data_IF_144723761037
#
_entry.id   IF_144723761037
#
_cell.length_a   1.000
_cell.length_b   1.000
_cell.length_c   1.000
_cell.angle_alpha   90.00
_cell.angle_beta   90.00
_cell.angle_gamma   90.00
#
_symmetry.space_group_name_H-M   'P 1'
#
loop_
_entity.id
_entity.type
_entity.pdbx_description
1 polymer ?
#
# COMPACT_ATOMS: atom_id res chain seq x y z
N UNK A 1 -47.61 -14.55 38.79
CA UNK A 1 -46.21 -14.75 39.27
C UNK A 1 -45.39 -14.62 38.22
N UNK A 2 -44.42 -13.33 39.50
CA UNK A 2 -43.31 -12.97 38.61
C UNK A 2 -42.43 -13.60 38.50
N UNK A 3 -41.30 -13.93 37.58
CA UNK A 3 -39.94 -14.83 37.58
C UNK A 3 -39.13 -13.67 36.47
N UNK A 4 -38.45 -12.94 36.84
CA UNK A 4 -37.49 -12.38 36.58
C UNK A 4 -36.04 -12.96 36.68
N UNK A 5 -35.62 -13.60 35.55
CA UNK A 5 -34.02 -13.51 35.57
C UNK A 5 -33.05 -12.91 34.83
N UNK A 6 -31.75 -12.71 34.91
CA UNK A 6 -31.12 -11.67 34.31
C UNK A 6 -30.66 -11.94 32.87
N UNK A 7 -30.42 -11.05 32.20
CA UNK A 7 -29.22 -11.21 31.11
C UNK A 7 -27.76 -11.04 31.79
N UNK A 8 -26.79 -11.93 31.44
CA UNK A 8 -25.53 -11.66 31.36
C UNK A 8 -24.87 -12.28 30.47
N UNK A 9 -23.96 -11.28 29.36
CA UNK A 9 -22.94 -11.19 28.56
C UNK A 9 -21.72 -11.69 28.92
N UNK A 10 -21.39 -12.69 28.37
CA UNK A 10 -19.43 -12.80 28.52
C UNK A 10 -18.57 -13.07 26.72
N UNK A 11 -18.30 -12.34 26.74
CA UNK A 11 -16.99 -12.51 25.61
C UNK A 11 -15.98 -13.88 25.74
N UNK A 12 -16.14 -14.60 25.08
CA UNK A 12 -14.70 -15.74 25.27
C UNK A 12 -13.82 -15.26 24.26
N UNK A 13 -12.72 -14.32 24.71
CA UNK A 13 -11.38 -14.56 23.28
C UNK A 13 -10.67 -15.34 24.09
N UNK A 14 -10.26 -16.62 23.55
CA UNK A 14 -9.12 -17.53 23.90
C UNK A 14 -7.55 -17.08 23.31
N UNK A 15 -6.57 -16.72 24.10
CA UNK A 15 -5.37 -16.84 24.46
C UNK A 15 -4.56 -17.74 24.28
N UNK A 16 -4.24 -18.83 23.15
CA UNK A 16 -2.85 -19.90 23.35
C UNK A 16 -1.71 -19.08 23.65
N UNK A 17 -1.45 -18.89 25.04
CA UNK A 17 0.03 -18.92 25.58
C UNK A 17 0.73 -19.86 25.96
N UNK A 18 1.39 -20.73 24.63
CA UNK A 18 2.87 -21.63 24.76
C UNK A 18 4.14 -21.35 25.67
N UNK A 19 4.08 -22.07 27.10
CA UNK A 19 4.74 -21.81 27.71
C UNK A 19 6.26 -22.23 27.47
N UNK A 20 7.12 -22.36 27.00
CA UNK A 20 8.50 -22.41 26.99
C UNK A 20 9.01 -22.90 28.27
N UNK A 21 9.45 -24.61 28.58
CA UNK A 21 9.88 -25.47 29.12
C UNK A 21 11.96 -24.91 29.30
N UNK A 22 12.40 -24.61 30.24
CA UNK A 22 14.13 -24.27 29.73
C UNK A 22 14.25 -25.89 30.52
N UNK A 23 14.92 -26.75 29.84
CA UNK A 23 15.62 -27.87 30.15
C UNK A 23 17.39 -27.63 30.35
N UNK A 24 18.10 -27.95 31.28
CA UNK A 24 19.57 -27.68 31.71
C UNK A 24 19.86 -29.02 31.75
N UNK A 25 21.23 -29.12 30.64
CA UNK A 25 21.97 -30.45 30.99
C UNK A 25 23.30 -29.74 30.50
N UNK A 26 24.38 -30.53 31.33
CA UNK A 26 25.52 -30.17 31.30
C UNK A 26 26.34 -30.86 30.22
N UNK A 27 27.53 -30.20 29.62
CA UNK A 27 28.64 -30.69 28.65
C UNK A 27 28.83 -32.43 28.60
N UNK A 28 29.10 -33.07 27.24
CA UNK A 28 30.62 -32.92 26.58
C UNK A 28 30.58 -33.58 25.34
N UNK A 29 30.84 -33.01 24.49
CA UNK A 29 31.57 -32.98 23.52
C UNK A 29 31.38 -34.20 21.90
N UNK A 30 31.20 -33.75 20.88
CA UNK A 30 31.59 -34.33 19.12
C UNK A 30 30.52 -34.42 18.61
N UNK A 31 30.16 -33.52 17.95
CA UNK A 31 29.80 -34.02 16.35
C UNK A 31 29.12 -35.18 15.66
N UNK A 32 27.73 -35.09 15.48
CA UNK A 32 27.40 -35.13 13.69
C UNK A 32 25.65 -34.76 14.27
N UNK A 33 25.46 -34.09 13.98
CA UNK A 33 23.26 -34.23 13.40
C UNK A 33 23.20 -32.74 12.62
N UNK A 34 22.97 -33.20 11.67
CA UNK A 34 21.89 -31.79 10.64
C UNK A 34 21.18 -31.24 11.30
N UNK A 35 21.20 -30.27 11.85
CA UNK A 35 20.21 -29.44 12.47
C UNK A 35 20.06 -28.01 11.25
N UNK A 36 18.77 -28.83 10.51
CA UNK A 36 18.25 -28.06 9.40
C UNK A 36 17.17 -27.49 10.42
N UNK A 37 17.36 -26.31 11.48
CA UNK A 37 17.10 -25.41 12.31
C UNK A 37 16.98 -23.82 11.62
N UNK A 38 15.88 -23.30 11.69
CA UNK A 38 15.68 -21.72 11.40
C UNK A 38 16.31 -21.55 12.74
N UNK A 39 17.65 -20.21 12.33
CA UNK A 39 18.57 -19.66 13.14
C UNK A 39 17.60 -18.62 13.46
N UNK A 40 17.43 -17.75 14.43
CA UNK A 40 16.94 -16.33 15.05
C UNK A 40 18.75 -15.75 15.24
N UNK A 41 18.56 -14.28 14.51
CA UNK A 41 19.64 -13.34 14.48
C UNK A 41 18.50 -12.12 15.56
N UNK A 42 19.46 -11.57 15.98
CA UNK A 42 18.98 -10.52 16.86
C UNK A 42 19.21 -9.67 17.26
N UNK A 43 19.11 -8.48 16.31
CA UNK A 43 20.08 -7.08 16.36
C UNK A 43 20.18 -6.30 17.25
N UNK A 44 21.34 -6.09 18.01
CA UNK A 44 21.33 -5.20 18.89
C UNK A 44 20.95 -3.66 18.43
N UNK A 45 20.46 -3.13 19.11
CA UNK A 45 19.80 -1.23 19.49
C UNK A 45 21.21 -0.69 19.31
N UNK A 46 20.56 -0.45 18.00
CA UNK A 46 21.69 0.79 17.29
C UNK A 46 22.34 0.45 16.01
N UNK A 47 22.27 -1.17 15.73
CA UNK A 47 22.73 -1.98 15.01
C UNK A 47 22.26 -1.56 13.63
N UNK A 48 23.54 -2.10 12.79
CA UNK A 48 23.42 -1.76 11.43
C UNK A 48 22.48 -3.25 10.22
N UNK A 49 21.74 -2.71 9.86
CA UNK A 49 21.23 -3.33 8.68
C UNK A 49 22.10 -3.07 7.23
N UNK A 50 22.91 -4.40 6.91
CA UNK A 50 23.57 -4.39 5.17
C UNK A 50 23.29 -5.81 4.67
N UNK A 51 23.69 -5.79 4.04
CA UNK A 51 23.58 -7.09 2.85
C UNK A 51 22.45 -7.74 2.87
N UNK A 52 22.59 -8.97 2.98
CA UNK A 52 21.54 -10.31 2.81
C UNK A 52 21.51 -11.25 3.88
N UNK A 53 19.87 -11.41 4.66
CA UNK A 53 19.54 -12.59 5.27
C UNK A 53 19.16 -13.96 4.62
N UNK A 54 19.93 -15.37 4.73
CA UNK A 54 19.99 -16.10 3.97
C UNK A 54 19.51 -17.34 4.96
N UNK A 55 19.84 -18.85 3.96
CA UNK A 55 19.60 -19.85 5.12
C UNK A 55 18.81 -20.38 6.12
N UNK A 56 17.45 -19.86 5.67
CA UNK A 56 15.96 -19.70 6.21
C UNK A 56 16.02 -19.22 7.76
N UNK A 57 17.20 -18.03 7.96
CA UNK A 57 17.17 -17.11 9.35
C UNK A 57 16.34 -16.35 9.21
N UNK A 58 15.67 -16.05 10.89
CA UNK A 58 15.05 -15.28 10.79
C UNK A 58 15.44 -13.95 11.96
N UNK A 59 15.90 -12.84 10.80
CA UNK A 59 16.34 -11.55 11.71
C UNK A 59 15.08 -11.06 12.20
N UNK A 60 15.34 -10.56 14.10
CA UNK A 60 14.39 -9.76 14.64
C UNK A 60 15.54 -8.76 15.45
N UNK A 61 13.88 -7.39 14.75
CA UNK A 61 14.59 -5.42 14.91
C UNK A 61 13.69 -5.93 16.04
N UNK A 62 14.14 -6.05 17.55
CA UNK A 62 13.80 -5.82 19.15
C UNK A 62 12.48 -4.37 18.71
N UNK A 63 11.82 -4.55 19.51
CA UNK A 63 10.06 -3.22 19.67
C UNK A 63 11.44 -2.17 20.32
N UNK A 64 10.67 -1.06 19.83
CA UNK A 64 11.44 0.03 20.49
C UNK A 64 12.70 0.72 20.35
N UNK A 65 13.23 -0.18 19.61
CA UNK A 65 15.11 -0.24 18.87
C UNK A 65 15.19 0.38 17.92
N UNK A 66 16.13 1.15 17.51
CA UNK A 66 16.62 2.62 16.59
C UNK A 66 17.94 1.33 16.22
N UNK A 67 17.29 1.20 14.40
CA UNK A 67 18.66 0.97 13.61
C UNK A 67 19.02 1.49 12.39
N UNK A 68 20.10 1.43 12.30
CA UNK A 68 20.46 2.05 10.84
C UNK A 68 20.57 1.38 9.62
N UNK A 69 20.27 1.17 8.56
CA UNK A 69 20.60 0.84 7.21
C UNK A 69 21.41 1.50 6.34
N UNK A 70 22.50 0.46 5.67
CA UNK A 70 23.85 1.42 5.31
C UNK A 70 23.58 -0.04 3.51
N UNK A 71 23.51 0.64 2.61
CA UNK A 71 23.33 -0.02 1.49
C UNK A 71 22.07 -0.69 1.58
N UNK A 72 21.79 -1.96 0.74
CA UNK A 72 20.48 -2.91 0.63
C UNK A 72 20.69 -3.68 2.00
N UNK A 73 19.55 -4.29 1.70
CA UNK A 73 19.20 -4.99 2.77
C UNK A 73 17.82 -6.03 2.25
N UNK A 74 18.16 -7.58 2.08
CA UNK A 74 18.16 -8.22 0.89
C UNK A 74 17.51 -9.49 1.58
N UNK A 75 16.10 -9.89 2.34
CA UNK A 75 15.53 -10.58 2.72
C UNK A 75 15.25 -12.07 1.47
N UNK A 76 16.23 -12.97 1.60
CA UNK A 76 15.79 -14.19 0.66
C UNK A 76 15.31 -15.31 0.76
N UNK A 77 14.74 -15.97 -0.05
CA UNK A 77 13.87 -17.14 -0.24
C UNK A 77 14.21 -18.10 1.66
N UNK A 78 13.07 -18.16 1.94
CA UNK A 78 13.03 -19.31 3.41
C UNK A 78 13.76 -18.41 4.85
N UNK A 79 13.95 -17.38 4.84
CA UNK A 79 14.55 -16.54 5.38
C UNK A 79 13.02 -15.43 5.86
N UNK A 80 12.94 -14.61 7.30
CA UNK A 80 12.49 -13.60 7.48
C UNK A 80 12.89 -12.37 7.80
N UNK A 81 12.47 -11.53 7.61
CA UNK A 81 12.75 -10.05 8.53
C UNK A 81 11.21 -9.65 9.43
N UNK A 82 11.61 -10.08 11.51
CA UNK A 82 10.63 -10.11 12.60
C UNK A 82 10.66 -8.25 13.07
N UNK A 83 10.18 -6.91 12.79
CA UNK A 83 10.59 -5.52 12.69
C UNK A 83 9.05 -5.71 14.21
N UNK A 84 9.78 -5.21 15.36
CA UNK A 84 9.00 -5.04 16.65
C UNK A 84 8.03 -4.06 16.35
N UNK A 85 7.27 -3.08 16.97
CA UNK A 85 6.12 -2.40 17.27
C UNK A 85 7.00 -1.09 17.96
N UNK A 86 7.50 0.22 17.79
CA UNK A 86 8.15 1.56 17.66
C UNK A 86 9.20 1.24 17.21
N UNK A 87 9.37 0.38 16.29
CA UNK A 87 11.37 -0.23 15.73
C UNK A 87 11.47 1.39 14.92
N UNK A 88 12.46 2.24 15.19
CA UNK A 88 12.84 3.35 13.87
C UNK A 88 14.16 2.77 13.03
N UNK A 89 14.01 2.41 12.05
CA UNK A 89 15.14 2.25 10.98
C UNK A 89 15.67 3.79 10.10
N UNK A 90 16.46 3.89 10.62
CA UNK A 90 17.46 5.03 9.77
C UNK A 90 18.21 4.51 8.48
N UNK A 91 17.63 4.83 7.13
CA UNK A 91 18.91 5.27 5.82
C UNK A 91 19.80 6.40 6.15
N UNK A 92 21.19 5.72 6.26
CA UNK A 92 22.19 6.86 6.19
C UNK A 92 22.43 7.50 5.07
N UNK A 93 22.49 8.34 4.85
CA UNK A 93 23.26 9.38 4.21
C UNK A 93 24.51 9.39 3.39
N UNK A 94 25.10 8.19 2.88
CA UNK A 94 25.70 8.27 2.35
C UNK A 94 25.94 8.37 0.62
N UNK A 95 26.06 8.63 -0.34
CA UNK A 95 26.35 9.25 -1.98
C UNK A 95 26.81 7.70 -2.49
N UNK A 96 27.10 7.00 -1.24
CA UNK A 96 28.28 5.46 -1.96
C UNK A 96 27.43 4.45 -2.36
N UNK A 97 26.76 4.55 -1.47
CA UNK A 97 25.59 2.73 -1.33
C UNK A 97 24.22 3.38 -1.24
N UNK A 98 23.09 2.91 -2.04
CA UNK A 98 22.04 2.43 -2.08
C UNK A 98 21.11 2.05 -0.62
N UNK A 99 20.08 2.47 -0.51
CA UNK A 99 19.70 2.27 0.93
C UNK A 99 18.23 1.69 0.38
N UNK A 100 17.93 0.50 0.90
CA UNK A 100 16.59 -0.03 0.38
C UNK A 100 16.22 -1.18 0.75
N UNK A 101 15.55 -1.72 1.34
CA UNK A 101 14.77 -3.42 2.20
C UNK A 101 13.98 -3.78 0.85
N UNK A 102 14.63 -5.53 0.05
CA UNK A 102 14.15 -6.00 -0.74
C UNK A 102 14.02 -7.23 0.15
N UNK A 103 12.64 -7.78 -0.18
CA UNK A 103 12.17 -9.48 0.36
C UNK A 103 11.79 -9.86 -1.19
N UNK A 104 12.49 -10.82 -1.14
CA UNK A 104 12.29 -12.02 -2.85
C UNK A 104 11.66 -12.61 -2.19
N UNK A 105 10.69 -13.15 -3.39
CA UNK A 105 9.96 -14.43 -3.37
C UNK A 105 10.82 -15.58 -2.56
N UNK A 106 9.53 -15.80 -1.69
CA UNK A 106 9.37 -16.94 -0.86
C UNK A 106 10.32 -16.88 0.45
N UNK A 107 10.51 -14.99 0.53
CA UNK A 107 10.92 -14.89 2.12
C UNK A 107 9.77 -13.94 2.54
N UNK A 108 9.91 -13.84 3.91
CA UNK A 108 8.97 -13.01 4.72
C UNK A 108 8.96 -11.76 5.22
N UNK A 109 8.37 -10.64 5.44
CA UNK A 109 8.35 -9.77 6.31
C UNK A 109 6.89 -9.54 7.18
N UNK A 110 7.52 -9.74 8.53
CA UNK A 110 6.22 -9.46 9.80
C UNK A 110 6.93 -8.29 10.41
N UNK A 111 6.57 -7.22 10.07
CA UNK A 111 6.55 -5.83 10.31
C UNK A 111 5.11 -4.95 10.82
N UNK A 112 5.11 -5.49 12.23
CA UNK A 112 3.53 -5.06 13.39
C UNK A 112 4.00 -4.29 13.92
N UNK A 113 3.98 -2.76 13.66
CA UNK A 113 3.69 -2.14 14.70
C UNK A 113 2.00 -1.49 15.20
N UNK A 114 1.71 -0.67 16.33
CA UNK A 114 0.63 -0.09 17.19
C UNK A 114 0.03 1.76 16.77
N UNK A 115 -0.98 1.60 16.86
CA UNK A 115 -1.12 2.98 16.62
C UNK A 115 -0.25 4.13 17.60
N UNK A 116 0.44 3.40 18.95
CA UNK A 116 0.19 4.65 19.43
C UNK A 116 2.12 3.73 19.75
N UNK A 117 2.97 3.39 18.65
CA UNK A 117 3.84 2.45 18.36
C UNK A 117 4.02 2.13 17.50
N UNK A 118 4.35 3.24 15.92
CA UNK A 118 4.27 2.42 14.70
C UNK A 118 5.80 2.25 14.65
N UNK A 119 6.26 1.73 13.48
CA UNK A 119 7.34 0.96 12.71
C UNK A 119 7.28 2.42 11.89
N UNK A 120 8.28 3.18 12.34
CA UNK A 120 9.02 4.43 11.50
C UNK A 120 10.52 3.71 10.81
N UNK A 121 10.12 4.18 8.93
CA UNK A 121 11.66 3.80 8.56
C UNK A 121 11.29 5.05 7.72
N UNK A 122 12.71 5.39 7.90
CA UNK A 122 13.30 7.05 7.60
C UNK A 122 14.35 7.06 6.97
N UNK A 123 14.76 8.35 6.59
CA UNK A 123 16.32 8.56 6.14
C UNK A 123 17.39 9.70 7.32
N UNK A 124 17.72 9.39 7.47
CA UNK A 124 19.05 10.04 8.57
C UNK A 124 18.61 12.03 7.80
N UNK A 125 18.90 12.27 6.83
CA UNK A 125 18.39 13.55 6.16
C UNK A 125 17.15 14.27 6.38
N UNK A 126 16.16 13.00 6.18
CA UNK A 126 14.30 13.52 5.98
C UNK A 126 14.05 14.29 5.08
N UNK A 127 15.12 14.06 3.98
CA UNK A 127 14.87 14.97 2.66
C UNK A 127 14.05 14.03 1.52
N UNK A 128 12.85 14.27 1.05
CA UNK A 128 12.57 13.36 -0.30
C UNK A 128 13.20 12.57 -0.95
N UNK A 129 13.46 11.35 -1.17
CA UNK A 129 14.24 10.17 -2.32
C UNK A 129 15.65 10.15 -1.58
N UNK A 130 15.32 10.31 -0.38
CA UNK A 130 16.82 10.29 0.95
C UNK A 130 17.00 8.41 0.58
N UNK A 131 16.44 7.61 0.44
CA UNK A 131 16.56 6.15 0.40
C UNK A 131 15.73 5.70 -0.64
N UNK A 132 15.76 4.32 -0.82
CA UNK A 132 15.19 3.75 -1.69
C UNK A 132 13.57 3.08 -1.13
N UNK A 133 12.93 3.15 0.05
CA UNK A 133 11.95 2.14 0.32
C UNK A 133 12.12 0.70 0.40
N UNK A 134 10.71 0.18 0.15
CA UNK A 134 10.29 -1.01 0.47
C UNK A 134 10.12 -2.50 -0.40
N UNK A 135 10.26 -2.95 -0.58
CA UNK A 135 10.32 -3.90 -2.06
C UNK A 135 9.86 -5.14 -1.54
N UNK A 136 9.02 -5.76 -2.42
CA UNK A 136 8.37 -6.90 -2.16
C UNK A 136 7.97 -7.79 -3.28
N UNK A 137 8.61 -9.24 -3.74
CA UNK A 137 8.59 -9.44 -4.49
C UNK A 137 7.31 -10.85 -4.11
N UNK A 138 6.61 -11.02 -4.60
CA UNK A 138 5.83 -12.04 -4.50
C UNK A 138 5.64 -13.34 -5.98
N UNK A 139 4.79 -14.16 -5.34
CA UNK A 139 4.73 -15.63 -6.41
C UNK A 139 2.95 -14.95 -7.02
N UNK A 140 2.39 -13.86 -6.96
CA UNK A 140 1.21 -13.93 -7.38
C UNK A 140 1.13 -13.67 -8.96
N UNK A 141 0.24 -13.88 -9.60
CA UNK A 141 -0.22 -13.51 -11.03
C UNK A 141 0.24 -11.86 -11.80
N UNK A 142 0.68 -11.83 -12.70
CA UNK A 142 1.13 -11.09 -13.50
C UNK A 142 0.89 -10.77 -15.02
N UNK A 143 0.83 -10.07 -15.54
CA UNK A 143 0.91 -9.69 -17.17
C UNK A 143 1.76 -9.79 -18.33
N UNK A 144 2.79 -9.20 -17.88
CA UNK A 144 4.02 -8.66 -18.47
C UNK A 144 5.01 -10.70 -18.80
N UNK A 145 4.68 -11.79 -18.37
CA UNK A 145 4.91 -12.55 -18.50
C UNK A 145 4.80 -13.66 -16.99
N UNK A 146 5.30 -14.92 -17.00
CA UNK A 146 5.19 -16.00 -15.91
C UNK A 146 5.55 -15.10 -14.86
N UNK A 147 6.71 -14.74 -14.78
CA UNK A 147 7.38 -14.14 -13.90
C UNK A 147 8.32 -12.68 -14.42
N UNK A 148 8.09 -11.69 -13.90
CA UNK A 148 9.24 -10.46 -13.95
C UNK A 148 10.52 -10.56 -13.47
N UNK A 149 11.17 -8.96 -13.68
CA UNK A 149 12.29 -8.67 -12.57
C UNK A 149 11.71 -7.02 -12.28
N UNK A 150 12.34 -6.95 -10.98
CA UNK A 150 11.88 -5.59 -10.17
C UNK A 150 12.84 -4.64 -10.80
N UNK A 151 12.04 -3.39 -10.70
CA UNK A 151 12.97 -2.91 -11.03
C UNK A 151 14.59 -1.89 -9.95
N UNK A 152 13.93 -2.28 -8.74
CA UNK A 152 15.00 -2.72 -7.78
C UNK A 152 15.54 -3.79 -7.47
N UNK A 153 16.84 -4.23 -7.78
CA UNK A 153 17.66 -5.38 -7.05
C UNK A 153 17.25 -6.92 -8.29
N UNK A 154 16.66 -6.53 -8.88
CA UNK A 154 16.60 -7.43 -10.38
C UNK A 154 16.13 -8.90 -9.83
N UNK A 155 15.48 -8.79 -8.95
CA UNK A 155 14.79 -9.76 -8.21
C UNK A 155 13.76 -10.83 -9.39
N UNK A 156 13.10 -11.64 -8.94
CA UNK A 156 12.50 -12.10 -9.51
C UNK A 156 10.62 -12.18 -9.23
N UNK A 157 9.83 -11.58 -9.86
CA UNK A 157 8.63 -11.89 -9.19
C UNK A 157 7.60 -12.11 -10.08
N UNK A 158 6.74 -12.49 -9.82
CA UNK A 158 5.00 -12.75 -9.94
C UNK A 158 5.45 -14.82 -10.31
N UNK A 159 4.13 -15.26 -10.61
CA UNK A 159 3.84 -16.52 -10.66
C UNK A 159 2.04 -16.92 -11.08
N UNK A 160 2.05 -17.96 -10.47
CA UNK A 160 0.93 -18.20 -10.32
C UNK A 160 0.09 -18.95 -9.32
N UNK A 161 0.53 -18.16 -8.14
CA UNK A 161 -0.14 -18.89 -6.39
C UNK A 161 -0.66 -17.01 -5.94
N UNK A 162 -2.22 -17.11 -6.39
CA UNK A 162 -3.08 -15.69 -5.62
C UNK A 162 -2.66 -15.19 -4.41
N UNK A 163 -2.65 -16.78 -3.84
CA UNK A 163 -2.80 -17.01 -2.73
C UNK A 163 -1.34 -17.00 -1.45
N UNK A 164 -0.49 -16.19 -2.38
CA UNK A 164 1.15 -16.07 -1.43
C UNK A 164 0.92 -15.23 -0.63
N UNK A 165 1.76 -15.35 0.32
CA UNK A 165 2.17 -14.89 1.51
C UNK A 165 3.39 -14.36 1.48
N UNK A 166 4.00 -12.96 1.71
CA UNK A 166 4.82 -12.43 1.58
C UNK A 166 4.80 -11.47 3.14
N UNK A 167 3.83 -12.02 4.16
CA UNK A 167 3.64 -11.75 5.40
C UNK A 167 3.41 -10.81 6.09
N UNK A 168 3.09 -9.98 7.11
CA UNK A 168 2.71 -8.71 7.21
C UNK A 168 3.30 -7.02 7.38
N UNK A 169 3.05 -6.40 6.90
CA UNK A 169 3.03 -4.98 7.28
C UNK A 169 1.52 -4.19 7.99
N UNK A 170 2.03 -3.89 9.39
CA UNK A 170 0.88 -3.14 9.96
C UNK A 170 1.78 -1.96 10.89
N UNK A 171 1.02 -0.73 10.84
CA UNK A 171 1.27 0.28 11.48
C UNK A 171 2.49 0.64 11.37
N UNK A 172 2.99 1.01 9.91
CA UNK A 172 4.56 1.14 9.61
C UNK A 172 3.87 3.03 8.97
N UNK A 173 5.24 4.09 9.17
CA UNK A 173 5.38 4.93 8.14
C UNK A 173 6.87 4.62 7.56
N UNK A 174 6.43 5.10 6.66
CA UNK A 174 7.48 4.47 5.43
C UNK A 174 7.45 6.56 4.87
N UNK A 175 8.35 7.11 5.33
CA UNK A 175 9.18 8.59 5.62
C UNK A 175 10.39 8.68 4.08
N UNK A 176 9.88 9.68 3.43
CA UNK A 176 11.05 9.83 2.06
C UNK A 176 12.03 8.82 1.58
N UNK A 177 11.21 8.02 0.81
CA UNK A 177 11.94 7.49 -0.06
C UNK A 177 12.13 8.08 -1.54
N UNK A 178 11.78 7.57 -2.70
CA UNK A 178 12.39 8.02 -4.02
C UNK A 178 13.39 8.01 -4.37
N UNK A 179 14.66 7.45 -4.11
CA UNK A 179 16.11 7.33 -4.51
C UNK A 179 15.83 6.77 -6.31
N UNK A 180 16.86 7.67 -7.00
CA UNK A 180 16.85 8.10 -8.32
C UNK A 180 17.73 7.05 -8.82
N UNK A 181 18.20 6.06 -8.98
CA UNK A 181 19.71 5.12 -9.51
C UNK A 181 19.70 5.63 -11.18
N UNK A 182 19.35 6.09 -11.87
CA UNK A 182 19.39 6.32 -13.35
C UNK A 182 18.47 7.68 -13.51
N UNK A 183 18.72 8.33 -14.76
CA UNK A 183 17.54 9.41 -15.26
C UNK A 183 15.96 8.52 -15.40
N UNK A 184 16.45 7.27 -15.43
CA UNK A 184 15.09 6.54 -16.35
C UNK A 184 14.56 5.37 -14.73
N UNK A 185 15.49 5.46 -13.68
CA UNK A 185 14.89 4.50 -12.84
C UNK A 185 15.06 5.60 -11.55
N UNK A 186 13.97 4.86 -10.74
CA UNK A 186 13.52 5.29 -9.61
C UNK A 186 12.93 4.60 -8.66
N UNK A 187 13.50 5.05 -7.31
CA UNK A 187 12.33 3.74 -6.32
C UNK A 187 11.52 4.70 -5.95
N UNK A 188 10.19 3.73 -5.80
CA UNK A 188 8.71 3.93 -5.01
C UNK A 188 8.94 3.77 -3.60
N UNK A 189 8.00 4.16 -2.64
CA UNK A 189 7.44 4.04 -1.27
C UNK A 189 6.94 2.47 -0.96
N UNK A 190 6.27 2.08 -0.94
CA UNK A 190 5.85 1.00 -0.92
C UNK A 190 5.94 0.58 -2.04
N UNK A 191 6.62 -0.91 -2.61
CA UNK A 191 6.44 -1.45 -3.60
C UNK A 191 6.01 -3.22 -3.45
N UNK A 192 5.36 -3.12 -4.29
CA UNK A 192 4.76 -4.44 -4.33
C UNK A 192 4.58 -5.39 -5.34
N UNK A 193 5.28 -5.98 -6.30
CA UNK A 193 5.77 -6.85 -7.21
C UNK A 193 4.84 -8.14 -7.06
N UNK A 194 3.93 -8.34 -7.91
CA UNK A 194 3.40 -9.62 -7.76
C UNK A 194 2.93 -10.41 -6.71
N UNK A 195 2.27 -9.37 -5.73
CA UNK A 195 2.22 -9.86 -4.20
C UNK A 195 0.89 -10.80 -3.96
N UNK A 196 0.92 -11.86 -3.27
CA UNK A 196 -0.71 -12.51 -3.19
C UNK A 196 -1.37 -11.64 -1.97
N UNK A 197 -3.07 -12.47 -2.00
CA UNK A 197 -3.41 -12.09 -0.91
C UNK A 197 -2.96 -12.71 0.45
N UNK A 198 -2.63 -13.54 0.12
CA UNK A 198 -2.36 -14.37 1.85
C UNK A 198 -1.32 -13.27 2.53
N UNK A 199 -1.22 -11.97 1.85
CA UNK A 199 -0.03 -10.87 2.36
C UNK A 199 -1.32 -9.95 3.30
N UNK A 200 -0.39 -9.62 4.61
CA UNK A 200 -1.71 -8.62 4.94
C UNK A 200 -1.10 -6.91 5.06
N UNK A 201 -1.75 -6.02 4.55
CA UNK A 201 -1.02 -4.36 4.36
C UNK A 201 -2.45 -3.76 4.67
N UNK A 202 -1.93 -3.52 6.26
CA UNK A 202 -3.14 -2.35 7.10
C UNK A 202 -2.12 -1.04 7.81
N UNK A 203 -3.12 -0.20 7.95
CA UNK A 203 -2.54 1.05 8.26
C UNK A 203 -1.04 1.10 7.73
N UNK A 204 -0.71 1.64 6.67
CA UNK A 204 0.59 2.08 5.90
C UNK A 204 0.60 3.43 5.74
N UNK A 205 1.68 4.29 6.18
CA UNK A 205 1.67 5.73 5.57
C UNK A 205 2.89 6.18 4.78
N UNK A 206 2.88 6.21 3.28
CA UNK A 206 3.86 6.86 2.43
C UNK A 206 4.00 8.22 2.86
N UNK A 207 5.03 9.05 3.11
CA UNK A 207 5.04 10.19 3.65
C UNK A 207 6.50 10.98 2.63
N UNK A 208 6.03 11.54 1.75
CA UNK A 208 6.93 13.21 1.43
C UNK A 208 8.47 12.27 0.76
N UNK A 209 7.74 11.15 -0.44
CA UNK A 209 8.73 10.98 -1.10
C UNK A 209 8.88 10.93 -2.46
N UNK A 210 9.98 11.13 -3.65
CA UNK A 210 9.98 11.58 -5.03
C UNK A 210 9.75 11.08 -6.05
N UNK A 211 9.21 10.03 -5.74
CA UNK A 211 8.31 8.83 -6.90
C UNK A 211 6.95 7.90 -5.77
N UNK A 212 6.24 7.42 -6.48
CA UNK A 212 4.93 6.85 -6.08
C UNK A 212 4.52 6.40 -4.34
N UNK A 213 4.10 6.62 -4.01
CA UNK A 213 3.34 6.60 -2.56
C UNK A 213 3.66 4.97 -2.23
N UNK A 214 2.74 4.19 -3.16
CA UNK A 214 2.12 2.77 -3.37
C UNK A 214 2.14 2.57 -4.77
N UNK A 215 2.76 1.72 -4.86
CA UNK A 215 2.91 0.82 -6.38
C UNK A 215 2.64 -0.83 -6.85
N UNK A 216 1.59 -0.79 -7.26
CA UNK A 216 1.29 -2.15 -7.46
C UNK A 216 1.90 -2.84 -8.77
N UNK A 217 3.19 -3.98 -8.77
CA UNK A 217 3.34 -4.43 -10.53
C UNK A 217 2.96 -5.53 -10.13
N UNK A 218 1.67 -5.73 -10.47
CA UNK A 218 0.19 -6.72 -10.60
C UNK A 218 -0.06 -7.59 -9.08
N UNK A 219 0.09 -8.82 -9.21
CA UNK A 219 -0.89 -9.36 -7.92
C UNK A 219 -1.88 -9.44 -7.19
N UNK A 220 -2.38 -9.67 -6.42
CA UNK A 220 -3.66 -10.23 -5.73
C UNK A 220 -3.50 -9.60 -4.68
N UNK A 221 -2.87 -8.90 -4.10
CA UNK A 221 -2.73 -8.36 -2.41
C UNK A 221 -3.81 -7.84 -1.93
N UNK A 222 -4.48 -7.55 -0.91
CA UNK A 222 -5.14 -6.80 -0.36
C UNK A 222 -4.97 -5.75 0.60
N UNK A 223 -5.34 -4.53 0.23
CA UNK A 223 -4.80 -3.39 1.60
C UNK A 223 -5.76 -2.53 1.97
N UNK A 224 -6.16 -2.48 3.22
CA UNK A 224 -6.53 -1.61 3.96
C UNK A 224 -5.99 -0.64 5.29
N UNK A 225 -6.61 0.73 4.90
CA UNK A 225 -6.04 2.19 6.12
C UNK A 225 -4.83 2.27 5.02
N UNK A 226 -4.78 3.04 4.06
CA UNK A 226 -3.66 3.49 3.56
C UNK A 226 -3.36 4.71 3.50
N UNK A 227 -2.47 5.44 3.65
CA UNK A 227 -2.30 7.06 3.62
C UNK A 227 -1.33 7.55 2.72
N UNK A 228 -1.42 8.19 2.30
CA UNK A 228 -0.33 8.88 1.08
C UNK A 228 -0.20 9.83 1.22
N UNK A 229 0.70 11.11 1.27
CA UNK A 229 1.00 12.03 1.80
C UNK A 229 2.15 12.52 0.69
N UNK A 230 1.81 13.85 0.15
CA UNK A 230 2.83 15.10 -0.90
C UNK A 230 3.94 13.80 -1.36
N UNK A 231 3.77 12.85 -1.80
CA UNK A 231 4.94 11.78 -3.21
C UNK A 231 4.70 12.83 -4.38
N UNK A 232 6.11 13.17 -4.79
CA UNK A 232 6.14 13.98 -5.51
C UNK A 232 5.32 13.73 -7.44
N UNK A 233 5.45 11.79 -7.51
CA UNK A 233 5.03 11.24 -8.52
C UNK A 233 3.21 11.18 -7.96
N UNK A 234 3.02 9.82 -7.99
CA UNK A 234 1.54 9.22 -7.79
C UNK A 234 1.11 9.15 -6.19
N UNK A 235 0.18 9.36 -5.72
CA UNK A 235 -0.05 8.81 -4.57
C UNK A 235 -0.32 7.04 -4.67
N UNK A 236 -0.85 6.65 -5.15
CA UNK A 236 -1.30 5.39 -5.41
C UNK A 236 -1.12 4.84 -7.18
N UNK A 237 -0.13 4.14 -7.37
CA UNK A 237 0.10 3.74 -9.17
C UNK A 237 -0.28 2.22 -8.54
N UNK A 238 -1.23 1.70 -9.57
CA UNK A 238 -1.05 0.56 -10.13
C UNK A 238 -1.13 -0.26 -11.47
N UNK A 239 0.27 -1.13 -12.26
CA UNK A 239 0.01 -1.75 -13.74
C UNK A 239 0.01 -3.30 -13.46
N UNK A 240 0.40 -3.92 -14.65
CA UNK A 240 1.32 -5.38 -14.47
C UNK A 240 0.09 -6.09 -14.11
N UNK A 241 -1.43 -5.96 -13.66
CA UNK A 241 -2.53 -6.81 -13.87
C UNK A 241 -2.40 -7.13 -12.69
N UNK A 242 -2.44 -5.91 -11.68
CA UNK A 242 -2.75 -6.15 -10.28
C UNK A 242 -4.55 -6.04 -10.19
N UNK A 243 -4.87 -7.16 -9.10
CA UNK A 243 -6.55 -7.47 -9.07
C UNK A 243 -6.92 -7.76 -7.57
N UNK A 244 -6.48 -7.09 -6.82
CA UNK A 244 -6.46 -6.79 -5.53
C UNK A 244 -8.06 -6.22 -5.05
N UNK A 245 -7.94 -6.33 -3.78
CA UNK A 245 -9.04 -4.88 -3.37
C UNK A 245 -8.42 -4.04 -2.14
N UNK A 246 -9.20 -2.98 -1.97
CA UNK A 246 -8.62 -1.81 -1.17
C UNK A 246 -10.02 -1.34 -0.40
N UNK A 247 -9.71 -1.31 0.71
CA UNK A 247 -10.55 -0.42 1.78
C UNK A 247 -9.73 1.14 2.17
N UNK A 248 -10.47 2.22 2.29
CA UNK A 248 -10.05 3.04 3.35
C UNK A 248 -8.77 3.77 2.61
N UNK A 249 -8.50 4.34 1.74
CA UNK A 249 -7.41 5.15 1.06
C UNK A 249 -7.48 6.28 1.38
N UNK A 250 -6.24 7.07 1.83
CA UNK A 250 -6.15 8.82 1.60
C UNK A 250 -4.99 8.65 0.67
N UNK A 251 -5.16 9.94 -0.16
CA UNK A 251 -4.53 10.64 -0.97
C UNK A 251 -4.45 12.40 -0.12
N UNK A 252 -3.45 12.66 0.15
CA UNK A 252 -3.60 14.31 0.14
C UNK A 252 -1.98 14.69 -0.30
N UNK A 253 -2.19 15.51 -1.13
CA UNK A 253 -0.86 16.74 -1.77
C UNK A 253 -0.97 17.90 -0.79
N UNK A 254 -0.26 18.24 -0.93
CA UNK A 254 0.16 20.04 -0.20
C UNK A 254 0.08 20.47 -1.27
N UNK A 255 0.26 22.25 -1.04
CA UNK A 255 0.01 22.85 -1.84
C UNK A 255 2.00 23.14 -2.39
N UNK A 256 2.30 22.90 -3.81
CA UNK A 256 3.36 23.22 -4.02
C UNK A 256 4.42 24.71 -4.02
N UNK A 257 3.90 26.02 -3.44
CA UNK A 257 3.89 27.03 -2.74
C UNK A 257 4.89 26.68 -0.94
N UNK A 258 4.32 25.93 -0.31
CA UNK A 258 4.63 25.12 0.66
C UNK A 258 5.45 24.34 0.56
N UNK A 259 5.45 23.20 -0.02
CA UNK A 259 5.93 22.10 -0.28
C UNK A 259 7.11 21.98 -1.20
N UNK A 260 7.25 22.79 -2.22
CA UNK A 260 8.43 23.05 -2.64
C UNK A 260 8.64 22.45 -3.89
N UNK A 261 7.53 21.59 -3.93
CA UNK A 261 7.62 20.62 -5.45
C UNK A 261 5.87 20.13 -5.62
N UNK A 262 6.13 19.78 -7.41
CA UNK A 262 4.75 19.31 -7.25
C UNK A 262 4.25 17.76 -6.94
N UNK A 263 3.39 17.47 -6.95
CA UNK A 263 2.81 15.97 -7.06
C UNK A 263 1.86 15.61 -8.10
N UNK A 264 1.66 14.50 -8.79
CA UNK A 264 1.67 14.60 -10.26
C UNK A 264 -0.06 13.95 -9.67
N UNK A 265 -0.45 12.52 -10.06
CA UNK A 265 -2.01 11.99 -9.57
C UNK A 265 -2.25 11.68 -8.33
N UNK A 266 -3.55 11.40 -8.07
CA UNK A 266 -4.17 10.64 -6.90
C UNK A 266 -3.76 9.34 -6.89
N UNK A 267 -4.34 8.86 -8.31
CA UNK A 267 -4.51 7.24 -8.35
C UNK A 267 -3.69 8.01 -9.59
N UNK A 268 -3.05 6.86 -10.50
CA UNK A 268 -3.00 6.46 -11.60
C UNK A 268 -3.08 4.68 -11.57
N UNK A 269 -3.57 4.40 -13.04
CA UNK A 269 -4.51 3.00 -13.07
C UNK A 269 -3.59 2.62 -14.55
N UNK A 270 -3.03 1.73 -14.69
CA UNK A 270 -3.04 0.96 -16.54
C UNK A 270 -3.21 -1.05 -15.65
N UNK A 271 -2.97 -1.39 -17.28
CA UNK A 271 -2.75 -2.47 -16.97
C UNK A 271 -2.21 -2.84 -17.13
N UNK A 272 -1.09 -3.35 -18.69
CA UNK A 272 0.17 -3.15 -19.26
C UNK A 272 0.39 -1.97 -20.01
N UNK A 273 1.14 -1.08 -20.12
CA UNK A 273 0.75 -0.36 -21.23
C UNK A 273 1.37 -0.79 -22.57
N UNK A 274 2.27 -1.56 -22.67
CA UNK A 274 3.02 -2.46 -23.87
C UNK A 274 2.29 -3.14 -24.35
N UNK A 275 1.23 -3.50 -23.37
CA UNK A 275 -0.07 -4.40 -24.13
C UNK A 275 -1.69 -4.52 -23.43
N UNK A 276 -1.96 -4.04 -23.82
CA UNK A 276 -3.91 -3.43 -22.64
C UNK A 276 -4.32 -4.55 -22.82
N UNK A 277 -4.40 -5.22 -23.87
CA UNK A 277 -5.10 -6.99 -23.64
C UNK A 277 -4.53 -7.94 -22.74
N UNK A 278 -3.11 -7.65 -22.06
CA UNK A 278 -2.52 -8.88 -21.43
C UNK A 278 -3.44 -8.67 -20.36
N UNK A 279 -2.89 -10.56 -19.75
CA UNK A 279 -4.12 -11.36 -18.84
C UNK A 279 -3.43 -11.54 -17.87
N UNK A 280 -3.80 -11.63 -16.52
CA UNK A 280 -5.00 -11.07 -15.81
C UNK A 280 -5.01 -9.75 -16.22
N UNK A 281 -5.93 -8.91 -16.41
CA UNK A 281 -6.18 -7.33 -16.13
C UNK A 281 -6.26 -6.58 -15.24
N UNK A 282 -5.33 -5.52 -14.98
CA UNK A 282 -5.23 -4.48 -14.10
C UNK A 282 -6.81 -4.21 -13.70
N UNK A 283 -7.35 -4.87 -12.55
CA UNK A 283 -8.82 -4.86 -12.00
C UNK A 283 -9.03 -4.83 -10.86
N UNK A 284 -8.84 -3.72 -9.78
CA UNK A 284 -9.07 -4.11 -8.53
C UNK A 284 -10.50 -3.52 -8.07
N UNK A 285 -10.59 -3.50 -6.45
CA UNK A 285 -11.95 -3.28 -6.34
C UNK A 285 -11.51 -2.62 -5.32
N UNK A 286 -12.08 -1.09 -5.27
CA UNK A 286 -11.76 0.05 -4.10
C UNK A 286 -12.64 0.37 -3.15
N UNK A 287 -12.99 0.59 -2.55
CA UNK A 287 -14.28 1.21 -1.67
C UNK A 287 -13.30 2.28 -0.50
N UNK A 288 -14.14 3.25 -0.47
CA UNK A 288 -13.87 4.67 0.75
C UNK A 288 -12.79 5.08 0.45
N UNK A 289 -12.81 6.21 -0.24
CA UNK A 289 -11.28 6.71 -1.01
C UNK A 289 -11.48 8.23 -0.32
N UNK A 290 -10.53 8.66 -0.20
CA UNK A 290 -10.82 10.73 0.36
C UNK A 290 -9.43 10.88 -0.46
N UNK A 291 -9.42 11.04 -1.22
CA UNK A 291 -8.90 11.58 -2.43
C UNK A 291 -8.29 13.52 -2.63
N UNK A 292 -7.42 14.05 -2.12
CA UNK A 292 -7.58 15.40 -2.14
C UNK A 292 -6.12 15.99 -3.15
N UNK A 293 -6.07 16.68 -3.72
CA UNK A 293 -5.02 17.35 -4.83
C UNK A 293 -4.79 18.87 -3.85
N UNK A 294 -3.85 19.23 -4.35
CA UNK A 294 -2.80 20.80 -3.98
C UNK A 294 -3.80 21.83 -4.40
N UNK A 295 -5.00 21.83 -4.67
CA UNK A 295 -5.87 23.08 -5.43
C UNK A 295 -4.86 23.72 -6.66
N UNK A 296 -4.23 23.05 -7.32
CA UNK A 296 -3.55 24.05 -8.38
C UNK A 296 -3.05 23.66 -10.08
N UNK A 297 -2.57 24.41 -10.51
CA UNK A 297 -2.83 24.05 -12.15
C UNK A 297 -1.71 23.06 -12.58
N UNK A 298 -0.63 22.40 -11.42
CA UNK A 298 0.15 21.48 -11.97
C UNK A 298 -0.33 20.32 -11.59
N UNK A 299 0.31 19.11 -11.72
CA UNK A 299 -0.19 18.09 -11.47
C UNK A 299 -1.33 17.64 -11.97
N UNK A 300 -2.24 17.93 -12.63
CA UNK A 300 -3.57 18.03 -13.03
C UNK A 300 -4.60 16.71 -12.75
N UNK A 301 -4.05 15.77 -12.40
CA UNK A 301 -5.29 14.17 -12.50
C UNK A 301 -5.29 14.34 -11.15
N UNK A 302 -6.87 13.65 -10.79
CA UNK A 302 -6.77 13.08 -9.60
C UNK A 302 -7.08 11.63 -9.85
N UNK A 303 -8.16 11.12 -10.18
CA UNK A 303 -7.86 9.66 -10.44
C UNK A 303 -7.96 9.47 -12.66
N UNK A 304 -6.53 8.68 -12.22
CA UNK A 304 -6.08 8.81 -14.13
C UNK A 304 -6.44 7.50 -14.28
N UNK A 305 -7.16 6.83 -15.02
CA UNK A 305 -7.51 5.77 -15.72
C UNK A 305 -7.05 5.56 -16.93
N UNK A 306 -5.61 4.99 -17.05
CA UNK A 306 -5.44 5.42 -18.42
C UNK A 306 -5.09 3.97 -19.71
N UNK A 307 -3.86 3.16 -19.56
CA UNK A 307 -3.66 1.91 -20.49
C UNK A 307 -4.69 1.30 -20.26
N UNK A 308 -5.25 0.46 -20.83
CA UNK A 308 -6.06 -0.76 -20.30
C UNK A 308 -6.86 -1.67 -19.14
N UNK A 309 -6.49 -0.29 -18.14
CA UNK A 309 -7.08 -0.75 -17.24
C UNK A 309 -8.47 -0.77 -16.77
N UNK A 310 -8.76 -1.94 -16.01
CA UNK A 310 -10.13 -2.22 -15.57
C UNK A 310 -10.25 -1.44 -13.98
N UNK A 311 -11.52 -1.21 -13.61
CA UNK A 311 -11.53 -0.82 -11.97
C UNK A 311 -12.70 -0.61 -11.42
N UNK A 312 -12.86 -0.92 -10.22
CA UNK A 312 -13.95 -1.06 -9.98
C UNK A 312 -13.91 0.10 -8.43
N UNK A 313 -14.61 0.99 -8.40
CA UNK A 313 -13.91 2.35 -7.35
C UNK A 313 -15.54 2.37 -6.65
N UNK A 314 -15.78 2.47 -5.26
CA UNK A 314 -16.81 2.63 -5.03
C UNK A 314 -16.86 4.12 -3.60
N UNK A 315 -17.39 4.50 -3.52
CA UNK A 315 -17.30 5.82 -1.83
C UNK A 315 -16.40 6.35 -2.35
N UNK A 316 -16.51 7.07 -3.36
CA UNK A 316 -15.04 7.67 -3.25
C UNK A 316 -15.19 9.42 -3.47
N UNK A 317 -14.64 10.69 -2.35
CA UNK A 317 -14.74 12.05 -2.89
C UNK A 317 -13.51 12.34 -3.39
N UNK A 318 -13.58 12.81 -4.09
CA UNK A 318 -12.01 13.82 -5.52
C UNK A 318 -12.08 15.13 -5.36
N UNK A 319 -11.08 15.83 -4.62
CA UNK A 319 -10.89 17.19 -4.72
C UNK A 319 -9.91 17.80 -5.33
N UNK A 320 -9.67 18.94 -5.56
CA UNK A 320 -7.70 19.44 -5.28
C UNK A 320 -7.13 19.09 -6.55
N UNK A 321 -7.58 18.90 -7.90
CA UNK A 321 -7.22 18.39 -9.00
C UNK A 321 -7.77 19.12 -10.25
N UNK A 322 -6.90 19.71 -11.29
CA UNK A 322 -8.15 20.36 -12.17
C UNK A 322 -8.96 19.06 -13.24
N UNK A 323 -8.36 18.26 -13.63
CA UNK A 323 -9.16 17.16 -13.70
C UNK A 323 -9.05 15.89 -12.86
N UNK A 324 -10.73 15.61 -12.00
CA UNK A 324 -10.68 14.69 -11.00
C UNK A 324 -10.89 13.72 -11.22
N UNK A 325 -11.09 13.20 -12.21
CA UNK A 325 -11.04 11.73 -13.18
C UNK A 325 -10.71 11.98 -14.56
N UNK A 326 -9.87 11.53 -14.85
CA UNK A 326 -9.71 11.10 -16.74
C UNK A 326 -9.51 9.82 -16.82
N UNK A 327 -10.22 9.35 -18.15
CA UNK A 327 -10.16 8.65 -19.28
C UNK A 327 -9.16 8.44 -20.50
N UNK A 328 -7.69 7.66 -20.75
CA UNK A 328 -6.91 8.17 -21.77
C UNK A 328 -7.08 6.76 -22.90
N UNK A 329 -8.00 5.47 -22.24
CA UNK A 329 -7.50 5.09 -23.96
C UNK A 329 -9.14 4.30 -24.32
N UNK A 330 -9.36 3.78 -25.28
CA UNK A 330 -10.60 3.49 -25.82
C UNK A 330 -11.44 2.55 -24.98
N UNK A 331 -9.94 1.46 -24.92
CA UNK A 331 -10.35 -0.15 -23.91
C UNK A 331 -10.44 0.34 -22.83
N UNK A 332 -10.27 1.38 -21.96
CA UNK A 332 -10.36 1.73 -20.69
C UNK A 332 -12.02 2.43 -20.51
N UNK A 333 -12.36 2.95 -21.57
CA UNK A 333 -13.51 3.95 -21.54
C UNK A 333 -14.75 2.74 -21.88
N UNK A 334 -14.18 1.69 -23.58
CA UNK A 334 -15.32 0.27 -23.34
C UNK A 334 -15.66 -0.05 -22.02
N UNK A 335 -14.77 -0.36 -21.41
CA UNK A 335 -14.77 -1.28 -20.12
C UNK A 335 -15.58 -0.14 -18.82
N UNK A 336 -16.04 0.51 -18.73
CA UNK A 336 -16.55 1.41 -18.04
C UNK A 336 -18.21 1.79 -19.24
N UNK A 337 -18.15 1.73 -20.04
CA UNK A 337 -19.73 1.53 -20.60
C UNK A 337 -20.38 0.27 -20.52
N UNK A 338 -19.47 -1.24 -21.34
CA UNK A 338 -20.37 -2.25 -21.47
C UNK A 338 -19.81 -3.09 -20.72
N UNK A 339 -18.30 -2.70 -20.06
CA UNK A 339 -17.59 -3.74 -19.70
C UNK A 339 -17.81 -4.15 -18.12
N UNK A 340 -16.64 -4.85 -17.32
CA UNK A 340 -16.72 -5.29 -16.21
C UNK A 340 -16.00 -3.73 -15.04
N UNK A 341 -15.95 -2.52 -15.52
CA UNK A 341 -15.37 -1.94 -14.76
C UNK A 341 -16.61 -0.96 -14.22
N UNK A 342 -16.54 -0.28 -12.69
CA UNK A 342 -17.60 0.26 -12.26
C UNK A 342 -16.89 1.64 -11.42
N UNK A 343 -17.82 2.46 -11.73
CA UNK A 343 -17.78 3.77 -10.60
C UNK A 343 -18.93 4.23 -10.46
N UNK A 344 -18.53 3.81 -8.85
CA UNK A 344 -20.67 3.66 -8.30
C UNK A 344 -20.14 4.55 -6.44
N UNK A 345 -21.19 5.76 -6.19
CA UNK A 345 -21.20 6.39 -5.45
C UNK A 345 -19.33 7.35 -5.24
N UNK A 346 -19.57 8.37 -6.33
CA UNK A 346 -18.00 8.96 -6.57
C UNK A 346 -18.62 10.48 -6.37
N UNK A 347 -18.33 11.37 -5.30
CA UNK A 347 -18.17 12.71 -5.76
C UNK A 347 -16.67 13.32 -5.74
N UNK A 348 -17.32 14.05 -6.94
CA UNK A 348 -16.11 14.61 -7.67
C UNK A 348 -16.05 16.71 -7.75
N UNK A 349 -15.04 17.32 -7.19
CA UNK A 349 -15.38 18.84 -6.84
C UNK A 349 -15.93 19.24 -8.24
N UNK A 350 -15.24 18.71 -9.23
CA UNK A 350 -15.09 19.31 -10.43
C UNK A 350 -15.88 18.09 -11.63
N UNK A 351 -15.55 18.05 -12.72
CA UNK A 351 -16.10 17.41 -13.87
C UNK A 351 -14.94 16.36 -14.27
N UNK A 352 -15.56 15.19 -15.06
CA UNK A 352 -14.86 14.28 -15.43
C UNK A 352 -14.27 14.48 -16.77
N UNK A 353 -12.40 14.60 -17.10
CA UNK A 353 -12.10 14.41 -18.94
C UNK A 353 -11.86 13.03 -19.15
N UNK A 354 -12.80 12.96 -20.12
CA UNK A 354 -12.76 11.55 -21.12
C UNK A 354 -12.12 11.54 -22.01
N UNK A 355 -11.27 11.40 -22.57
CA UNK A 355 -10.22 11.74 -23.99
C UNK A 355 -9.43 10.47 -24.13
N UNK A 356 -10.40 8.99 -24.32
CA UNK A 356 -9.87 7.88 -24.89
C UNK A 356 -10.71 7.51 -25.98
N UNK A 357 -11.40 8.64 -26.62
CA UNK A 357 -12.28 8.27 -27.87
C UNK A 357 -13.25 6.90 -27.93
N UNK A 358 -13.39 6.21 -26.61
CA UNK A 358 -14.19 5.06 -26.17
C UNK A 358 -15.58 5.40 -26.16
N UNK A 359 -15.81 6.97 -26.24
CA UNK A 359 -17.20 6.84 -25.98
C UNK A 359 -17.56 7.73 -24.47
N UNK A 360 -16.93 7.40 -23.54
CA UNK A 360 -16.93 7.46 -22.15
C UNK A 360 -17.46 8.95 -22.35
N UNK A 361 -18.39 9.39 -21.16
CA UNK A 361 -18.58 11.12 -20.89
C UNK A 361 -19.38 11.21 -19.78
N UNK A 362 -18.91 12.77 -18.84
CA UNK A 362 -19.74 13.01 -17.98
C UNK A 362 -21.03 12.53 -17.98
N UNK A 363 -21.90 12.32 -18.65
CA UNK A 363 -23.19 11.52 -18.69
C UNK A 363 -23.42 10.53 -18.54
N UNK A 364 -22.07 9.49 -18.59
CA UNK A 364 -22.02 8.02 -18.30
C UNK A 364 -21.99 7.86 -17.34
N UNK A 365 -20.73 8.71 -16.47
CA UNK A 365 -20.53 8.59 -15.17
C UNK A 365 -21.42 8.81 -13.98
N UNK A 366 -22.76 10.34 -14.59
CA UNK A 366 -23.33 10.21 -14.08
C UNK A 366 -24.89 9.97 -13.60
N UNK A 367 -24.67 8.94 -14.85
CA UNK A 367 -26.42 8.26 -15.08
C UNK A 367 -26.81 7.35 -13.72
N UNK A 368 -28.25 7.38 -13.64
CA UNK A 368 -28.74 7.07 -12.66
C UNK A 368 -28.16 6.22 -11.52
N UNK A 369 -27.91 4.87 -11.77
CA UNK A 369 -27.88 3.70 -11.09
C UNK A 369 -25.83 3.53 -10.87
N UNK A 370 -25.64 4.68 -11.27
CA UNK A 370 -23.57 4.84 -10.76
C UNK A 370 -23.60 5.71 -9.54
N UNK A 371 -25.01 6.90 -9.05
CA UNK A 371 -25.43 7.73 -7.68
C UNK A 371 -23.73 8.11 -7.57
N UNK A 372 -22.99 9.05 -9.00
CA UNK A 372 -21.96 9.68 -8.69
C UNK A 372 -22.50 11.04 -9.41
N UNK A 373 -21.62 12.15 -8.41
CA UNK A 373 -22.44 13.59 -8.70
C UNK A 373 -20.75 14.11 -9.06
N UNK A 374 -20.82 15.55 -10.00
CA UNK A 374 -19.51 16.25 -10.34
C UNK A 374 -20.01 18.07 -9.78
N UNK A 375 -19.34 18.63 -10.09
CA UNK A 375 -19.38 19.80 -9.18
C UNK A 375 -19.94 20.16 -7.89
N UNK A 376 -19.07 19.36 -7.15
CA UNK A 376 -19.55 19.41 -5.77
C UNK A 376 -18.62 19.65 -4.62
N UNK A 377 -19.37 20.75 -3.96
CA UNK A 377 -18.52 21.14 -2.45
C UNK A 377 -18.67 20.17 -1.74
N UNK A 378 -16.53 19.73 -1.30
CA UNK A 378 -16.26 19.02 -0.54
C UNK A 378 -15.61 19.73 0.32
N UNK A 379 -16.16 19.47 1.57
CA UNK A 379 -15.49 20.02 2.92
C UNK A 379 -15.10 19.18 3.67
N UNK A 380 -14.11 19.42 4.26
CA UNK A 380 -13.19 18.24 5.23
C UNK A 380 -12.50 18.73 6.94
N UNK A 381 -12.76 18.14 7.31
CA UNK A 381 -11.95 19.05 8.61
C UNK A 381 -10.34 18.49 8.83
N UNK A 382 -9.75 19.46 9.63
CA UNK A 382 -8.42 19.34 9.36
C UNK A 382 -8.12 19.34 7.86
N UNK A 383 -7.29 17.77 7.44
CA UNK A 383 -6.15 17.58 6.11
C UNK A 383 -7.59 17.21 5.32
N UNK A 384 -8.41 16.28 5.65
CA UNK A 384 -8.88 14.79 4.82
C UNK A 384 -10.15 14.24 5.77
N UNK A 385 -10.03 14.40 7.21
CA UNK A 385 -11.32 13.99 8.30
C UNK A 385 -12.87 14.61 7.43
N UNK A 386 -13.22 13.76 6.74
CA UNK A 386 -14.38 14.24 6.68
C UNK A 386 -15.43 13.10 5.44
N UNK A 387 -16.44 12.58 5.45
CA UNK A 387 -17.29 11.95 4.89
C UNK A 387 -18.97 12.62 4.47
N UNK A 388 -19.21 11.93 3.35
CA UNK A 388 -20.45 11.68 2.82
C UNK A 388 -21.70 10.89 2.73
N UNK A 389 -22.73 11.09 3.07
CA UNK A 389 -23.87 9.85 3.47
C UNK A 389 -24.45 9.48 2.33
N UNK A 390 -24.83 8.48 2.09
CA UNK A 390 -24.97 7.23 1.22
C UNK A 390 -23.60 6.33 1.00
N UNK A 391 -23.73 5.35 0.16
CA UNK A 391 -22.47 4.74 -0.57
C UNK A 391 -23.14 2.75 -0.85
N UNK A 392 -22.48 2.68 -1.47
CA UNK A 392 -22.03 0.98 -1.90
C UNK A 392 -22.47 0.22 -0.36
N UNK A 393 -22.64 -0.60 -0.09
CA UNK A 393 -22.55 -1.69 0.74
C UNK A 393 -22.00 -2.65 -0.05
N UNK A 394 -20.62 -3.40 0.10
CA UNK A 394 -19.90 -4.69 -0.30
C UNK A 394 -19.50 -4.99 0.94
N UNK A 395 -20.29 -5.62 2.09
CA UNK A 395 -19.70 -5.79 2.86
C UNK A 395 -20.23 -7.57 3.26
N UNK A 396 -20.69 -7.95 1.61
CA UNK A 396 -21.16 -9.17 1.21
C UNK A 396 -19.82 -10.11 0.93
N UNK A 397 -19.27 -9.32 0.78
CA UNK A 397 -17.63 -9.84 0.84
C UNK A 397 -17.10 -9.51 1.94
N UNK A 398 -16.22 -10.64 2.79
CA UNK A 398 -16.03 -10.20 4.41
C UNK A 398 -14.71 -9.28 4.15
N UNK A 399 -14.04 -9.11 3.38
CA UNK A 399 -12.92 -8.22 3.24
C UNK A 399 -13.37 -6.42 3.36
N UNK A 400 -14.64 -6.22 3.19
CA UNK A 400 -15.12 -5.12 2.91
C UNK A 400 -15.64 -4.86 4.32
N UNK A 401 -15.48 -3.58 5.20
CA UNK A 401 -16.39 -2.92 6.40
C UNK A 401 -17.31 -2.41 5.63
N UNK A 402 -18.51 -2.77 6.34
CA UNK A 402 -20.05 -1.81 6.25
C UNK A 402 -19.82 -0.63 6.38
N UNK A 403 -19.23 0.21 5.44
CA UNK A 403 -19.26 1.52 4.92
C UNK A 403 -20.57 2.37 4.17
N UNK A 404 -21.68 2.48 4.72
CA UNK A 404 -22.62 3.28 4.17
C UNK A 404 -21.90 4.97 3.92
N UNK A 405 -21.20 5.08 3.36
CA UNK A 405 -20.78 6.58 3.60
C UNK A 405 -19.80 6.60 2.22
N UNK A 406 -19.75 8.01 1.67
CA UNK A 406 -18.32 8.30 0.71
C UNK A 406 -17.67 8.88 1.24
N UNK A 407 -16.15 8.51 1.41
CA UNK A 407 -14.84 9.10 1.62
C UNK A 407 -14.15 7.91 2.50
N UNK A 408 -12.97 7.99 2.94
CA UNK A 408 -11.99 6.83 4.50
C UNK A 408 -12.14 7.51 5.44
N UNK A 409 -12.21 8.47 5.85
CA UNK A 409 -12.31 8.72 7.50
C UNK A 409 -13.06 9.46 7.36
N UNK A 410 -14.23 9.21 8.98
CA UNK A 410 -15.14 9.58 9.11
C UNK A 410 -14.55 10.38 10.65
N UNK A 411 -15.59 11.38 10.79
CA UNK A 411 -15.19 12.73 11.92
C UNK A 411 -15.19 11.79 13.45
N UNK A 412 -16.03 10.53 13.77
CA UNK A 412 -16.50 10.13 14.68
C UNK A 412 -15.27 8.71 14.91
N UNK A 413 -14.38 8.81 13.91
CA UNK A 413 -13.23 7.51 13.71
C UNK A 413 -12.21 7.61 13.18
N UNK A 414 -12.16 8.39 13.62
CA UNK A 414 -10.25 8.74 12.92
C UNK A 414 -9.16 8.14 13.06
N UNK A 415 -9.07 7.20 12.31
CA UNK A 415 -8.23 6.01 12.46
C UNK A 415 -6.88 6.23 11.84
N UNK A 416 -6.34 7.34 11.62
CA UNK A 416 -5.45 7.62 10.98
C UNK A 416 -4.92 8.26 12.15
N UNK A 417 -5.18 8.86 13.27
CA UNK A 417 -4.65 9.12 14.58
C UNK A 417 -3.89 8.62 15.45
N UNK A 418 -2.78 9.37 15.53
CA UNK A 418 -1.41 8.54 16.34
C UNK A 418 -0.51 8.01 15.71
N UNK A 419 -0.58 7.82 14.60
CA UNK A 419 0.57 6.53 13.84
C UNK A 419 1.09 7.23 12.60
N UNK A 420 0.13 7.85 11.73
CA UNK A 420 0.33 9.13 10.74
C UNK A 420 1.22 10.35 11.69
N UNK A 421 1.96 11.13 10.02
CA UNK A 421 2.78 12.10 10.67
C UNK A 421 1.99 13.43 10.08
N UNK A 422 0.75 13.17 9.87
CA UNK A 422 0.35 14.33 9.89
C UNK A 422 -0.65 15.33 10.74
#
# INVERSE_FOLDING_TARGET
>A
MKTNYLKLNSWAVAALMGMCSLAACSDDNSGEGGGNGDSEEVIANNGTLKGSVDGSKTVILTKGYNFSLDGEYIVKAGSTLKIGEGVTISAKSDDATIDYILVEQGAKIEAVGTASAPIVMTADTKEPGAWGGIHICGKAPINIGSTGKSEVGDAAYGGSDPADNSGILKYIRLEYAGYKFTTEKECNGFTFYGVGNGTTLEYLEAYKGTDDGFEWFGGTVNAKYLVSVSNSDDSFDWTEGWSGKGQFFVAYQEDPATLGYTCDCLIEADNYDKNMDATPISCPTLANLTLIGANNDEGKRGIRLRAGTQAKIYNALVTGKANNLTTETEQTEKFLIDGPSVLNYIAIAGDIKASGDGGYSSALFTAEGNHNAINQTLSFSNIFIGTQDGGADLSADSFFEKAAYKGAVKADNEWTKGWTKL
#
